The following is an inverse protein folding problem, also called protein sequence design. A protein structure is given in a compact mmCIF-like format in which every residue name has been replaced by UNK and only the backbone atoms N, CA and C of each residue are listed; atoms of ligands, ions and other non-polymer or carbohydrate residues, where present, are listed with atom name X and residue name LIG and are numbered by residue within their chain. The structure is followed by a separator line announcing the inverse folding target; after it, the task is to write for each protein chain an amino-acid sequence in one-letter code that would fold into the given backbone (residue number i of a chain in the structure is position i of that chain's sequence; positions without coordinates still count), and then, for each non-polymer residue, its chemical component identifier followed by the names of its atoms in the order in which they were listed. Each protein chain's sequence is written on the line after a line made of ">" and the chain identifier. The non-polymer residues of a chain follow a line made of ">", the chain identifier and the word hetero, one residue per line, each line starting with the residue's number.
data_IF_734073117295
#
_entry.id   IF_734073117295
#
_cell.length_a   1.000
_cell.length_b   1.000
_cell.length_c   1.000
_cell.angle_alpha   90.00
_cell.angle_beta   90.00
_cell.angle_gamma   90.00
#
_symmetry.space_group_name_H-M   'P 1'
#
loop_
_entity.id
_entity.type
_entity.pdbx_description
1 polymer ?
#
# COMPACT_ATOMS: atom_id res chain seq x y z
N UNK A 1 -17.33 -9.12 14.18
CA UNK A 1 -16.28 -9.94 14.20
C UNK A 1 -15.28 -9.20 14.89
N UNK A 2 -14.28 -10.19 16.22
CA UNK A 2 -13.48 -9.68 17.16
C UNK A 2 -12.62 -8.58 16.30
N UNK A 3 -12.36 -6.98 16.85
CA UNK A 3 -11.06 -6.85 15.87
C UNK A 3 -10.12 -6.59 16.79
N UNK A 4 -9.89 -7.38 17.71
CA UNK A 4 -8.64 -7.40 18.15
C UNK A 4 -8.95 -8.70 19.45
N UNK A 5 -7.57 -8.54 20.37
CA UNK A 5 -7.65 -10.02 21.22
C UNK A 5 -8.38 -9.68 22.11
N UNK A 6 -8.72 -8.48 22.39
CA UNK A 6 -9.51 -8.45 23.56
C UNK A 6 -11.23 -8.72 23.12
N UNK A 7 -11.39 -8.16 22.02
CA UNK A 7 -12.61 -8.85 21.10
C UNK A 7 -12.97 -10.21 21.54
N UNK A 8 -11.56 -10.91 21.01
CA UNK A 8 -11.48 -12.39 20.77
C UNK A 8 -12.07 -13.11 21.67
N UNK A 9 -11.39 -12.63 23.02
CA UNK A 9 -11.60 -12.86 24.42
C UNK A 9 -12.93 -12.89 24.73
N UNK A 10 -13.72 -11.43 24.57
CA UNK A 10 -14.95 -11.16 25.30
C UNK A 10 -16.01 -11.88 24.43
N UNK A 11 -15.40 -12.53 22.71
CA UNK A 11 -16.24 -12.96 21.95
C UNK A 11 -15.98 -14.85 22.12
N UNK A 12 -15.21 -15.08 23.03
CA UNK A 12 -14.60 -16.74 23.38
C UNK A 12 -15.70 -16.95 25.20
N UNK A 13 -14.98 -15.62 25.71
CA UNK A 13 -16.32 -16.05 27.31
C UNK A 13 -17.83 -15.82 26.80
N UNK A 14 -18.32 -15.03 25.88
CA UNK A 14 -19.67 -14.48 25.37
C UNK A 14 -20.29 -15.70 24.85
N UNK A 15 -19.53 -17.06 23.97
CA UNK A 15 -19.78 -18.33 23.50
C UNK A 15 -19.37 -19.57 23.90
N UNK A 16 -18.61 -19.21 25.57
CA UNK A 16 -18.08 -20.80 26.55
C UNK A 16 -19.72 -21.59 26.63
N UNK A 17 -20.36 -22.12 26.08
CA UNK A 17 -21.59 -22.84 26.68
C UNK A 17 -21.41 -23.75 27.45
N UNK A 18 -20.53 -24.11 27.72
CA UNK A 18 -20.19 -25.64 28.27
C UNK A 18 -18.82 -25.08 29.39
N UNK A 19 -18.43 -24.37 29.31
CA UNK A 19 -17.27 -23.47 30.50
C UNK A 19 -17.90 -24.01 32.15
N UNK A 20 -17.44 -24.12 33.44
CA UNK A 20 -17.72 -24.26 34.18
C UNK A 20 -18.27 -22.85 34.58
N UNK A 21 -19.45 -21.94 34.76
CA UNK A 21 -19.67 -20.55 35.21
C UNK A 21 -19.36 -20.72 37.06
N UNK A 22 -18.22 -21.06 37.20
CA UNK A 22 -17.85 -20.30 38.25
C UNK A 22 -17.51 -18.87 37.82
N UNK A 23 -18.47 -17.61 38.69
CA UNK A 23 -17.95 -16.77 38.20
C UNK A 23 -16.17 -15.99 38.32
N UNK A 24 -15.56 -15.81 37.37
CA UNK A 24 -13.85 -15.90 37.31
C UNK A 24 -13.75 -14.66 38.68
N UNK A 25 -13.11 -14.85 39.52
CA UNK A 25 -12.66 -14.64 41.04
C UNK A 25 -12.46 -12.44 40.36
N UNK A 26 -12.53 -11.57 40.52
CA UNK A 26 -12.27 -10.25 40.17
C UNK A 26 -10.70 -10.15 40.04
N UNK A 27 -10.12 -11.07 41.37
CA UNK A 27 -8.51 -10.87 41.32
C UNK A 27 -7.88 -11.81 40.09
N UNK A 28 -8.21 -12.76 39.53
CA UNK A 28 -8.13 -13.08 38.31
C UNK A 28 -8.15 -13.00 37.12
N UNK A 29 -9.67 -11.68 36.99
CA UNK A 29 -9.71 -10.90 36.16
C UNK A 29 -8.77 -9.86 35.86
N UNK A 30 -8.49 -9.39 37.01
CA UNK A 30 -7.83 -8.16 36.86
C UNK A 30 -6.01 -9.28 36.37
N UNK A 31 -5.36 -10.04 37.32
CA UNK A 31 -4.65 -10.60 36.56
C UNK A 31 -4.28 -10.73 35.57
N UNK A 32 -5.79 -11.46 35.08
CA UNK A 32 -5.39 -11.72 33.13
C UNK A 32 -5.42 -10.89 32.09
N UNK A 33 -5.70 -9.70 32.79
CA UNK A 33 -5.82 -8.36 31.98
C UNK A 33 -4.42 -7.49 32.41
N UNK A 34 -3.89 -8.16 33.37
CA UNK A 34 -2.68 -7.26 33.89
C UNK A 34 -1.60 -8.07 32.80
N UNK A 35 -1.89 -9.25 33.40
CA UNK A 35 -0.85 -10.66 32.52
C UNK A 35 -0.67 -10.89 30.07
N UNK A 36 -1.85 -9.53 30.17
CA UNK A 36 -2.32 -9.43 28.55
C UNK A 36 -1.87 -8.47 28.31
N UNK A 37 -1.72 -7.24 28.96
CA UNK A 37 -1.67 -5.93 28.79
C UNK A 37 -0.16 -5.76 29.13
N UNK A 38 0.84 -6.31 30.13
CA UNK A 38 2.23 -6.55 30.40
C UNK A 38 2.49 -7.36 29.20
N UNK A 39 1.85 -8.37 28.62
CA UNK A 39 2.73 -9.10 27.24
C UNK A 39 1.98 -8.51 25.88
N UNK A 40 1.58 -7.70 26.31
CA UNK A 40 1.24 -6.68 24.49
C UNK A 40 2.41 -5.69 24.62
N UNK A 41 3.02 -5.65 23.43
CA UNK A 41 3.82 -4.72 23.05
C UNK A 41 3.28 -3.51 22.49
N UNK A 42 3.18 -2.32 22.72
CA UNK A 42 2.81 -1.21 21.63
C UNK A 42 3.22 -0.89 20.61
N UNK A 43 2.89 -1.60 19.94
CA UNK A 43 3.08 -1.69 18.52
C UNK A 43 3.37 0.01 17.73
N UNK A 44 2.11 0.29 18.00
CA UNK A 44 1.85 2.15 17.91
C UNK A 44 3.14 3.18 18.38
N UNK A 45 3.54 2.65 19.49
CA UNK A 45 4.28 3.66 20.38
C UNK A 45 5.70 3.39 19.69
N UNK A 46 6.11 1.67 19.88
CA UNK A 46 7.60 1.37 18.82
C UNK A 46 7.52 2.07 17.42
N UNK A 47 6.07 2.07 16.58
CA UNK A 47 6.30 2.35 15.04
C UNK A 47 7.01 4.17 15.45
N UNK A 48 6.06 4.79 16.15
CA UNK A 48 6.43 6.10 16.23
C UNK A 48 7.75 6.13 16.81
N UNK A 49 8.49 5.47 18.05
CA UNK A 49 9.75 5.72 17.71
C UNK A 49 11.26 5.27 16.88
N UNK A 50 10.64 4.19 16.29
CA UNK A 50 10.92 3.92 14.79
C UNK A 50 11.47 5.15 14.19
N UNK A 51 9.76 5.40 13.45
CA UNK A 51 10.15 6.57 12.70
C UNK A 51 10.77 7.78 13.30
N UNK A 52 10.96 8.13 14.52
CA UNK A 52 11.85 9.43 15.08
C UNK A 52 13.08 9.36 15.11
N UNK A 53 13.69 8.02 15.32
CA UNK A 53 14.67 7.19 15.19
C UNK A 53 15.22 7.73 13.75
N UNK A 54 14.77 7.14 13.24
CA UNK A 54 15.15 7.05 11.29
C UNK A 54 14.88 8.67 10.87
N UNK A 55 13.94 9.69 11.37
CA UNK A 55 13.93 11.24 11.18
C UNK A 55 15.61 11.74 11.69
N UNK A 56 16.02 11.50 12.72
CA UNK A 56 17.09 11.89 13.37
C UNK A 56 18.44 11.13 12.66
N UNK A 57 18.33 10.08 12.04
CA UNK A 57 19.26 10.23 10.94
C UNK A 57 19.33 11.09 9.80
N UNK A 58 18.65 10.89 9.14
CA UNK A 58 18.00 11.70 7.86
C UNK A 58 18.48 12.86 8.44
N UNK A 59 18.78 13.45 9.58
CA UNK A 59 18.87 15.30 9.42
C UNK A 59 20.31 15.12 10.52
N UNK A 60 20.67 14.11 10.67
CA UNK A 60 22.03 14.12 10.97
C UNK A 60 23.56 14.05 9.87
N UNK A 61 24.52 14.96 10.51
CA UNK A 61 25.58 14.71 9.03
C UNK A 61 26.58 13.45 9.17
N UNK A 62 26.51 12.84 9.90
CA UNK A 62 26.97 11.27 10.16
C UNK A 62 26.01 9.86 10.41
N UNK A 63 24.88 9.81 9.48
CA UNK A 63 23.51 8.91 9.98
C UNK A 63 24.38 7.57 9.59
N UNK A 64 24.22 6.69 10.73
CA UNK A 64 24.50 5.42 10.69
C UNK A 64 23.47 4.53 9.98
N UNK A 65 23.91 4.17 8.53
CA UNK A 65 23.00 3.00 7.85
C UNK A 65 22.19 2.07 7.94
N UNK A 66 23.49 1.30 8.56
CA UNK A 66 22.53 -0.01 9.28
C UNK A 66 22.14 -0.24 10.22
N UNK A 67 22.06 0.88 10.96
CA UNK A 67 20.91 0.96 11.98
C UNK A 67 19.51 1.65 10.84
N UNK A 68 19.71 2.79 10.27
CA UNK A 68 18.24 3.05 9.69
C UNK A 68 17.83 2.00 9.05
N UNK A 69 18.65 0.90 8.14
CA UNK A 69 18.28 -0.02 7.36
C UNK A 69 17.64 -1.30 8.32
N UNK A 70 17.96 -1.19 9.55
CA UNK A 70 17.14 -2.07 10.48
C UNK A 70 16.30 -1.61 11.02
N UNK A 71 16.11 -0.44 11.27
CA UNK A 71 14.51 0.42 11.72
C UNK A 71 13.59 0.61 10.05
N UNK A 72 13.97 0.24 9.21
CA UNK A 72 12.89 -0.05 7.97
C UNK A 72 12.61 -1.18 7.80
N UNK A 73 13.69 -2.26 7.95
CA UNK A 73 13.02 -3.49 8.08
C UNK A 73 12.01 -3.93 9.54
N UNK A 74 12.06 -2.89 10.43
CA UNK A 74 11.36 -2.95 11.70
C UNK A 74 9.95 -2.78 11.02
N UNK A 75 9.81 -0.95 10.45
CA UNK A 75 9.21 -0.87 10.25
C UNK A 75 8.04 -1.37 8.97
N UNK A 76 8.35 -2.02 8.20
CA UNK A 76 8.51 -2.79 6.99
C UNK A 76 6.98 -4.25 7.79
N UNK A 77 7.92 -4.68 8.75
CA UNK A 77 6.91 -5.85 9.79
C UNK A 77 5.79 -4.70 10.39
N UNK A 78 5.99 -3.95 10.95
CA UNK A 78 4.98 -3.24 11.55
C UNK A 78 3.92 -2.55 10.78
N UNK A 79 4.41 -2.38 9.42
CA UNK A 79 3.02 -2.04 8.30
C UNK A 79 2.70 -3.13 7.66
N UNK A 80 2.52 -4.04 7.79
CA UNK A 80 2.00 -5.60 7.29
C UNK A 80 0.55 -5.26 7.80
N UNK A 81 0.14 -4.68 9.61
CA UNK A 81 -1.08 -4.52 9.60
C UNK A 81 -1.32 -3.09 9.13
N UNK A 82 -2.78 -3.53 8.78
CA UNK A 82 -3.63 -2.35 8.18
C UNK A 82 -3.69 -0.78 9.28
N UNK A 83 -3.83 -0.89 10.41
CA UNK A 83 -3.90 0.14 11.17
C UNK A 83 -2.58 0.92 11.59
N UNK A 84 -1.61 -0.27 11.72
CA UNK A 84 -0.61 0.56 11.93
C UNK A 84 0.38 0.70 10.53
N UNK A 85 0.18 0.58 8.92
CA UNK A 85 0.36 1.36 8.40
C UNK A 85 -0.50 2.73 8.10
N UNK A 86 -1.71 2.83 8.69
CA UNK A 86 -2.55 4.16 8.70
C UNK A 86 -1.90 4.99 9.92
N UNK A 87 -1.53 4.23 11.21
CA UNK A 87 -0.62 4.70 12.02
C UNK A 87 1.24 5.76 11.09
N UNK A 88 1.37 5.02 10.45
CA UNK A 88 2.40 5.77 9.94
C UNK A 88 2.05 6.67 8.88
N UNK A 89 0.94 6.80 7.90
CA UNK A 89 0.81 8.22 7.26
C UNK A 89 0.73 8.92 7.94
N UNK A 90 0.61 9.44 9.18
CA UNK A 90 0.51 10.43 9.99
C UNK A 90 1.39 10.77 10.81
N UNK A 91 2.37 9.89 11.42
CA UNK A 91 3.84 10.28 11.98
C UNK A 91 5.02 10.28 10.80
N UNK A 92 5.10 9.18 9.74
CA UNK A 92 5.84 9.03 9.24
C UNK A 92 6.10 9.15 7.82
N UNK A 93 5.48 9.60 6.86
CA UNK A 93 4.99 9.81 5.70
C UNK A 93 6.13 10.97 5.30
N UNK A 94 6.58 11.86 5.72
CA UNK A 94 7.44 13.20 5.76
C UNK A 94 8.81 12.37 5.82
N UNK A 95 9.32 11.32 6.57
CA UNK A 95 10.34 10.95 7.18
C UNK A 95 10.70 10.21 5.50
N UNK A 96 9.80 9.17 5.26
CA UNK A 96 9.74 8.22 3.93
C UNK A 96 9.59 8.76 2.50
N UNK A 97 9.26 10.05 2.75
CA UNK A 97 9.62 11.01 1.07
C UNK A 97 10.71 11.57 1.32
N UNK A 98 11.25 12.04 2.76
CA UNK A 98 12.44 12.00 2.67
C UNK A 98 13.96 11.30 1.80
N UNK A 99 13.22 10.13 2.84
CA UNK A 99 14.43 9.02 2.71
C UNK A 99 14.25 8.14 1.39
N UNK A 100 13.19 8.84 0.68
CA UNK A 100 13.27 8.41 -0.60
C UNK A 100 13.70 9.40 -1.91
N UNK A 101 13.54 10.38 -1.54
CA UNK A 101 14.13 11.59 -2.75
C UNK A 101 15.49 12.35 -1.99
N UNK A 102 15.58 12.39 -1.08
CA UNK A 102 16.90 13.43 -0.47
C UNK A 102 17.73 12.17 0.43
N UNK A 103 17.36 10.81 0.63
CA UNK A 103 17.71 10.32 1.84
C UNK A 103 19.27 9.57 0.94
N UNK A 104 20.03 8.73 1.67
CA UNK A 104 21.27 8.22 1.05
C UNK A 104 20.72 7.20 0.16
N UNK A 105 21.22 7.21 -1.23
CA UNK A 105 21.48 5.91 -2.40
C UNK A 105 21.07 4.78 -2.00
N UNK A 106 21.42 4.40 -1.17
CA UNK A 106 21.45 2.94 -0.76
C UNK A 106 20.45 2.33 0.18
N UNK A 107 19.57 3.15 0.44
CA UNK A 107 18.46 3.16 1.36
C UNK A 107 16.92 3.45 0.49
N UNK A 108 16.78 4.19 -0.67
CA UNK A 108 15.97 4.51 -1.16
C UNK A 108 15.40 3.15 -2.03
N UNK A 109 16.10 2.37 -2.35
CA UNK A 109 15.25 0.93 -2.64
C UNK A 109 14.32 0.46 -1.39
N UNK A 110 14.91 0.42 -0.18
CA UNK A 110 14.37 0.12 1.09
C UNK A 110 12.51 0.67 1.16
N UNK A 111 13.38 2.00 1.31
CA UNK A 111 11.88 3.16 0.98
C UNK A 111 11.17 3.11 0.12
N UNK A 112 11.23 2.68 -0.70
CA UNK A 112 10.19 2.10 -1.91
C UNK A 112 9.24 0.45 -1.23
N UNK A 113 10.00 -0.06 -0.99
CA UNK A 113 9.75 -1.27 -0.14
C UNK A 113 8.34 -0.58 0.50
N UNK A 114 9.17 -0.29 1.37
CA UNK A 114 7.99 0.59 2.63
C UNK A 114 7.08 0.94 1.78
N UNK A 115 7.07 2.32 1.34
CA UNK A 115 5.87 2.45 -0.09
C UNK A 115 5.22 1.51 -0.26
N UNK A 116 5.79 0.66 -0.84
CA UNK A 116 4.74 -0.40 -1.76
C UNK A 116 3.80 -1.56 -0.80
N UNK A 117 4.56 -1.50 0.55
CA UNK A 117 3.97 -2.31 1.57
C UNK A 117 2.99 -1.37 2.50
N UNK A 118 3.17 0.05 2.51
CA UNK A 118 1.88 1.18 3.07
C UNK A 118 0.70 0.80 2.10
N UNK A 119 1.03 1.18 1.02
CA UNK A 119 -0.09 1.37 -0.28
C UNK A 119 -0.98 -0.16 -0.33
N UNK A 120 -0.39 -1.03 -0.41
CA UNK A 120 -0.87 -2.29 -0.55
C UNK A 120 -2.04 -2.53 0.26
N UNK A 121 -3.29 -2.97 -0.73
CA UNK A 121 -4.60 -2.95 -0.16
C UNK A 121 -5.18 -1.54 0.70
N UNK A 122 -4.64 -0.82 0.64
CA UNK A 122 -4.38 0.83 1.65
C UNK A 122 -5.11 1.79 1.06
N UNK A 123 -6.56 1.81 0.90
CA UNK A 123 -7.04 3.08 0.21
C UNK A 123 -6.41 4.71 0.77
N UNK A 124 -6.45 4.66 1.86
CA UNK A 124 -6.24 6.24 2.33
C UNK A 124 -4.68 6.22 2.33
N UNK A 125 -3.72 5.38 1.98
CA UNK A 125 -2.37 5.34 1.30
C UNK A 125 -2.68 5.57 0.19
N UNK A 126 -2.97 5.19 -0.57
CA UNK A 126 -3.30 4.96 -2.17
C UNK A 126 -3.56 6.08 -2.75
N UNK A 127 -4.36 6.99 -1.65
CA UNK A 127 -5.41 8.40 -2.45
C UNK A 127 -3.89 9.47 -2.00
N UNK A 128 -3.49 9.64 -0.51
CA UNK A 128 -2.27 10.52 -0.24
C UNK A 128 -1.49 10.17 -1.39
N UNK A 129 -0.60 9.27 -1.61
CA UNK A 129 0.66 9.45 -2.31
C UNK A 129 0.01 9.52 -3.72
N UNK A 130 -1.16 9.24 -3.99
CA UNK A 130 -2.03 9.85 -5.56
C UNK A 130 -2.08 11.48 -5.73
N UNK A 131 -2.95 11.88 -4.55
CA UNK A 131 -3.36 13.21 -4.39
C UNK A 131 -2.03 14.02 -4.70
N UNK A 132 -1.19 13.90 -4.07
CA UNK A 132 0.03 14.58 -3.36
C UNK A 132 1.02 14.18 -4.37
N UNK A 133 0.82 13.96 -5.53
CA UNK A 133 2.01 13.71 -7.16
C UNK A 133 2.94 12.86 -6.77
N UNK A 134 2.65 12.07 -5.80
CA UNK A 134 4.30 11.27 -5.23
C UNK A 134 3.81 9.98 -6.47
N UNK A 135 2.53 9.53 -6.92
CA UNK A 135 2.62 8.42 -7.75
C UNK A 135 3.23 9.07 -8.84
N UNK A 136 2.93 10.10 -9.82
CA UNK A 136 3.67 11.07 -11.04
C UNK A 136 4.87 11.04 -10.95
N UNK A 137 5.52 11.51 -9.88
CA UNK A 137 6.77 11.77 -9.38
C UNK A 137 7.79 10.21 -9.26
N UNK A 138 7.63 9.36 -9.03
CA UNK A 138 7.68 7.70 -9.02
C UNK A 138 7.72 8.18 -10.84
N UNK A 139 6.61 7.28 -11.36
CA UNK A 139 6.81 7.07 -12.81
C UNK A 139 7.92 7.39 -13.55
N UNK A 140 7.92 9.65 -13.16
CA UNK A 140 8.90 9.79 -14.34
C UNK A 140 10.62 9.26 -13.44
N UNK A 141 10.71 8.63 -12.59
CA UNK A 141 11.96 8.52 -12.39
C UNK A 141 12.50 7.13 -13.48
N UNK A 142 11.53 6.79 -14.00
CA UNK A 142 11.92 5.82 -15.11
C UNK A 142 12.87 5.94 -16.13
N UNK A 143 13.00 7.20 -16.55
CA UNK A 143 13.47 7.76 -17.75
C UNK A 143 14.88 7.67 -17.60
N UNK A 144 15.14 8.28 -16.21
CA UNK A 144 17.10 8.31 -16.37
C UNK A 144 17.17 6.90 -15.33
N UNK A 145 16.70 6.14 -14.82
CA UNK A 145 16.83 5.29 -13.63
C UNK A 145 17.23 3.91 -14.22
N UNK A 146 18.55 3.26 -13.75
CA UNK A 146 19.23 2.69 -14.28
C UNK A 146 19.18 1.00 -13.54
N UNK A 147 19.43 1.47 -12.18
CA UNK A 147 19.97 0.40 -11.16
C UNK A 147 18.51 -0.51 -11.01
N UNK A 148 18.90 -1.70 -11.73
CA UNK A 148 17.42 -2.52 -11.92
C UNK A 148 17.11 -3.31 -10.47
N UNK A 149 17.78 -2.96 -9.12
CA UNK A 149 16.99 -3.00 -8.01
C UNK A 149 16.20 -2.14 -7.80
N UNK A 150 16.38 -1.09 -7.90
CA UNK A 150 15.58 0.49 -7.61
C UNK A 150 14.63 0.20 -8.10
N UNK A 151 14.73 -0.10 -9.83
CA UNK A 151 13.47 -0.31 -10.67
C UNK A 151 12.70 -1.33 -10.18
N UNK A 152 13.36 -2.54 -9.70
CA UNK A 152 12.31 -3.85 -9.18
C UNK A 152 11.39 -3.20 -8.07
N UNK A 153 11.70 -2.15 -7.61
CA UNK A 153 10.91 -2.07 -6.16
C UNK A 153 9.98 -0.86 -6.79
N UNK A 154 10.66 0.12 -7.69
CA UNK A 154 10.03 1.20 -8.33
C UNK A 154 8.22 0.43 -8.95
N UNK A 155 8.65 -0.55 -10.05
CA UNK A 155 7.57 -0.81 -10.25
C UNK A 155 6.57 -1.45 -9.07
N UNK A 156 7.03 -2.57 -7.85
CA UNK A 156 6.46 -2.62 -6.93
C UNK A 156 5.20 -1.68 -6.34
N UNK A 157 6.09 -0.03 -5.76
CA UNK A 157 5.30 0.46 -5.35
C UNK A 157 4.51 1.26 -5.85
N UNK A 158 4.70 1.25 -7.25
CA UNK A 158 3.70 1.91 -8.25
C UNK A 158 2.54 0.95 -8.47
N UNK A 159 2.97 -1.03 -8.26
CA UNK A 159 1.78 -1.17 -8.46
C UNK A 159 0.83 -1.41 -7.23
N UNK A 160 1.21 -1.13 -6.39
CA UNK A 160 1.06 -1.38 -4.63
C UNK A 160 -0.40 0.29 -4.95
N UNK A 161 0.34 1.10 -5.25
CA UNK A 161 -0.39 2.12 -5.24
C UNK A 161 -1.64 2.68 -6.21
N UNK A 162 -1.40 1.43 -7.74
CA UNK A 162 -2.50 1.84 -8.74
C UNK A 162 -3.48 0.62 -8.72
N UNK A 163 -3.05 -0.38 -7.72
CA UNK A 163 -3.73 -1.93 -7.64
C UNK A 163 -5.15 -1.71 -7.28
N UNK A 164 -6.72 -1.95 -8.52
CA UNK A 164 -7.53 -1.66 -7.93
C UNK A 164 -8.04 -0.09 -7.73
N UNK A 165 -7.32 0.48 -7.68
CA UNK A 165 -7.65 2.10 -7.42
C UNK A 165 -7.65 2.60 -8.65
N UNK A 166 -8.64 3.28 -8.92
CA UNK A 166 -8.60 4.12 -10.41
C UNK A 166 -8.07 5.38 -9.99
N UNK A 167 -8.19 6.10 -9.29
CA UNK A 167 -7.54 7.68 -9.53
C UNK A 167 -6.30 7.39 -9.43
N UNK A 168 -5.46 6.19 -8.91
CA UNK A 168 -3.96 6.03 -9.42
C UNK A 168 -3.74 5.50 -10.55
N UNK A 169 -4.63 4.98 -10.95
CA UNK A 169 -4.44 4.04 -12.86
C UNK A 169 -4.83 5.29 -13.76
N UNK A 170 -5.58 6.25 -13.63
CA UNK A 170 -5.61 7.39 -13.92
C UNK A 170 -4.54 8.23 -14.46
N UNK A 171 -3.76 8.27 -12.96
CA UNK A 171 -2.38 9.23 -13.00
C UNK A 171 -1.22 8.44 -13.83
N UNK A 172 -1.49 6.83 -13.39
CA UNK A 172 -0.41 6.36 -14.15
C UNK A 172 -0.52 6.84 -15.85
N UNK A 173 -1.51 6.59 -16.08
CA UNK A 173 -2.06 6.94 -17.84
C UNK A 173 -1.38 8.71 -18.08
N UNK A 174 -1.70 9.52 -17.70
CA UNK A 174 -1.65 11.23 -17.90
C UNK A 174 -0.13 11.13 -17.14
N UNK A 175 0.78 9.89 -16.62
CA UNK A 175 1.99 10.47 -16.65
C UNK A 175 3.01 9.71 -17.19
N UNK A 176 2.27 9.14 -18.98
CA UNK A 176 3.17 8.63 -20.35
C UNK A 176 3.41 6.87 -19.20
N UNK A 177 3.01 6.89 -18.10
CA UNK A 177 3.67 5.36 -17.42
C UNK A 177 3.55 4.48 -18.31
N UNK A 178 2.85 3.56 -19.01
CA UNK A 178 3.05 2.79 -19.82
C UNK A 178 4.62 2.75 -20.82
N UNK A 179 4.59 3.69 -21.45
CA UNK A 179 6.01 3.99 -22.24
C UNK A 179 7.23 4.35 -21.39
N UNK A 180 7.11 4.93 -20.45
CA UNK A 180 7.73 5.29 -19.58
C UNK A 180 8.76 3.43 -19.22
N UNK A 181 7.38 2.62 -18.71
CA UNK A 181 7.71 1.56 -18.00
C UNK A 181 8.67 0.62 -18.73
N UNK A 182 7.98 0.67 -20.53
CA UNK A 182 8.23 -0.15 -21.29
C UNK A 182 9.77 0.14 -22.09
N UNK A 183 9.83 1.72 -21.48
CA UNK A 183 11.65 2.38 -22.58
C UNK A 183 12.54 1.72 -21.64
N UNK A 184 11.85 1.76 -20.12
CA UNK A 184 12.95 1.47 -18.77
C UNK A 184 13.09 0.16 -19.32
N UNK A 185 12.62 -1.23 -19.52
CA UNK A 185 12.77 -2.29 -19.23
C UNK A 185 13.74 -2.60 -20.59
N UNK A 186 12.68 -2.27 -21.83
CA UNK A 186 13.84 -2.43 -23.09
C UNK A 186 15.14 -1.90 -23.15
N UNK A 187 15.61 -0.23 -22.48
CA UNK A 187 16.98 0.11 -22.37
C UNK A 187 17.46 -1.17 -21.20
N UNK A 188 17.36 -1.54 -20.78
CA UNK A 188 17.93 -3.01 -19.20
C UNK A 188 17.90 -4.14 -20.38
N UNK A 189 17.13 -4.44 -20.89
CA UNK A 189 17.34 -5.62 -21.54
C UNK A 189 18.31 -5.76 -22.53
N UNK A 190 18.32 -4.57 -23.39
CA UNK A 190 19.50 -4.45 -24.55
C UNK A 190 20.98 -4.29 -23.99
N UNK A 191 21.28 -3.74 -22.83
CA UNK A 191 22.41 -4.18 -21.76
C UNK A 191 22.58 -5.12 -20.89
N UNK A 192 21.95 -6.07 -20.56
CA UNK A 192 22.29 -7.17 -19.88
C UNK A 192 20.56 -8.23 -20.00
N UNK A 193 21.71 -9.14 -20.05
CA UNK A 193 20.18 -10.39 -20.41
C UNK A 193 19.89 -11.80 -19.30
N UNK A 194 20.31 -10.93 -17.75
CA UNK A 194 20.59 -11.91 -16.89
C UNK A 194 19.30 -11.99 -16.40
N UNK A 195 19.11 -13.32 -15.30
CA UNK A 195 17.60 -13.34 -14.52
C UNK A 195 17.40 -12.19 -13.65
N UNK A 196 18.24 -12.10 -13.26
CA UNK A 196 17.52 -10.35 -12.82
C UNK A 196 17.24 -9.15 -13.78
N UNK A 197 17.29 -9.33 -14.57
CA UNK A 197 17.01 -8.10 -16.26
C UNK A 197 15.85 -9.33 -16.42
N UNK A 198 15.35 -10.22 -16.95
CA UNK A 198 14.05 -10.75 -17.68
C UNK A 198 13.01 -10.93 -16.03
N UNK A 199 13.48 -11.38 -15.09
CA UNK A 199 12.27 -11.14 -13.53
C UNK A 199 11.83 -9.67 -13.67
N UNK A 200 12.75 -8.40 -13.86
CA UNK A 200 12.54 -7.17 -13.70
C UNK A 200 11.24 -6.87 -15.35
N UNK A 201 11.32 -7.25 -16.18
CA UNK A 201 10.78 -7.76 -17.39
C UNK A 201 9.34 -8.06 -17.10
N UNK A 202 9.46 -9.35 -17.19
CA UNK A 202 8.23 -9.93 -16.35
C UNK A 202 7.48 -8.94 -15.39
N UNK A 203 8.12 -8.49 -13.98
CA UNK A 203 7.35 -7.62 -13.14
C UNK A 203 6.68 -6.48 -13.78
N UNK A 204 7.46 -5.64 -14.97
CA UNK A 204 7.08 -4.37 -15.34
C UNK A 204 5.62 -4.71 -16.81
N UNK A 205 6.27 -6.08 -17.68
CA UNK A 205 5.38 -6.30 -18.52
C UNK A 205 3.54 -6.91 -17.78
N UNK A 206 4.04 -7.37 -16.45
CA UNK A 206 2.50 -7.50 -15.87
C UNK A 206 1.94 -6.75 -14.78
N UNK A 207 2.49 -5.58 -14.82
CA UNK A 207 1.89 -4.10 -14.12
C UNK A 207 1.13 -3.42 -15.31
N UNK A 208 1.83 -3.32 -16.59
CA UNK A 208 1.21 -2.85 -17.57
C UNK A 208 -0.12 -3.31 -18.33
N UNK A 209 -0.12 -4.97 -17.45
CA UNK A 209 -1.19 -5.81 -18.00
C UNK A 209 -2.24 -5.46 -17.07
N UNK A 210 -1.84 -5.50 -15.93
CA UNK A 210 -3.05 -5.11 -15.17
C UNK A 210 -3.57 -3.76 -14.91
N UNK A 211 -2.61 -2.67 -15.29
CA UNK A 211 -3.24 -0.88 -15.82
C UNK A 211 -4.26 -1.53 -17.22
N UNK A 212 -3.87 -2.04 -17.99
CA UNK A 212 -5.03 -2.60 -19.17
C UNK A 212 -6.35 -2.91 -18.99
N UNK A 213 -6.02 -3.95 -18.13
CA UNK A 213 -7.11 -4.97 -17.63
C UNK A 213 -8.10 -3.93 -17.16
N UNK A 214 -7.71 -2.97 -16.09
CA UNK A 214 -8.88 -2.35 -15.38
C UNK A 214 -9.70 -1.20 -16.18
N UNK A 215 -8.50 -0.64 -16.94
CA UNK A 215 -9.11 0.33 -18.04
C UNK A 215 -10.14 -0.06 -19.38
N UNK A 216 -9.99 -1.44 -19.53
CA UNK A 216 -10.67 -2.20 -19.81
C UNK A 216 -11.99 -2.37 -19.49
N UNK A 217 -12.23 -3.12 -18.65
CA UNK A 217 -13.07 -3.58 -17.21
C UNK A 217 -13.83 -2.08 -16.73
N UNK A 218 -13.16 -0.86 -17.05
CA UNK A 218 -14.07 0.25 -16.76
C UNK A 218 -15.22 0.86 -17.77
N UNK A 219 -14.45 0.86 -18.91
CA UNK A 219 -14.95 1.40 -20.33
C UNK A 219 -16.05 0.20 -20.46
N UNK A 220 -16.29 -1.33 -20.32
CA UNK A 220 -16.94 -2.25 -20.17
C UNK A 220 -18.45 -1.98 -19.81
N UNK A 221 -18.05 -1.66 -18.14
CA UNK A 221 -18.79 -1.13 -17.05
C UNK A 221 -19.83 0.47 -17.48
N UNK A 222 -19.01 1.09 -17.80
CA UNK A 222 -19.71 2.32 -18.39
C UNK A 222 -20.41 2.42 -19.41
N UNK A 223 -20.53 1.07 -20.56
CA UNK A 223 -21.33 0.69 -21.82
C UNK A 223 -22.32 0.57 -20.87
N UNK A 224 -22.31 -0.67 -20.20
CA UNK A 224 -23.47 -1.17 -19.71
C UNK A 224 -24.42 -0.37 -19.07
N UNK A 225 -23.92 0.28 -18.63
CA UNK A 225 -24.60 1.32 -17.60
C UNK A 225 -25.57 2.52 -18.70
N UNK A 226 -24.63 2.86 -19.52
CA UNK A 226 -25.20 3.36 -20.51
C UNK A 226 -25.94 2.77 -21.59
N UNK A 227 -26.39 1.77 -21.72
CA UNK A 227 -27.29 0.45 -22.31
C UNK A 227 -28.07 0.28 -21.17
N UNK A 228 -28.24 0.01 -20.32
CA UNK A 228 -29.39 0.17 -19.24
C UNK A 228 -30.09 1.44 -19.08
N UNK A 229 -29.65 2.21 -19.22
CA UNK A 229 -30.03 3.49 -18.90
C UNK A 229 -30.83 4.05 -19.94
N UNK A 230 -30.41 4.13 -21.42
CA UNK A 230 -31.30 3.94 -22.57
C UNK A 230 -32.32 3.00 -22.38
N UNK A 231 -32.50 2.03 -21.87
CA UNK A 231 -33.32 0.98 -22.14
C UNK A 231 -34.28 1.23 -20.88
N UNK A 232 -33.90 1.58 -20.12
CA UNK A 232 -35.07 2.05 -18.62
C UNK A 232 -35.42 3.76 -19.83
N UNK A 233 -35.50 4.48 -20.46
CA UNK A 233 -35.92 5.43 -20.90
C UNK A 233 -36.88 5.21 -22.14
N UNK A 234 -36.36 4.62 -22.86
CA UNK A 234 -37.34 3.90 -23.56
C UNK A 234 -38.49 2.70 -23.07
N UNK A 235 -38.45 2.13 -22.19
CA UNK A 235 -39.44 1.69 -21.30
C UNK A 235 -40.57 2.89 -20.81
N UNK A 236 -39.82 3.80 -20.31
CA UNK A 236 -40.84 5.07 -19.74
C UNK A 236 -41.52 5.68 -21.05
N UNK A 237 -40.45 5.84 -21.89
CA UNK A 237 -40.97 6.72 -23.40
C UNK A 237 -42.22 5.83 -23.47
N UNK A 238 -42.52 4.08 -23.84
CA UNK A 238 -43.38 3.33 -24.04
C UNK A 238 -45.12 3.14 -23.59
N UNK A 239 -44.39 3.42 -22.45
CA UNK A 239 -45.02 3.54 -20.84
C UNK A 239 -45.95 4.96 -21.23
N UNK A 240 -45.36 5.97 -21.45
CA UNK A 240 -46.54 7.34 -21.61
C UNK A 240 -46.38 7.48 -23.06
N UNK A 241 -46.46 6.48 -23.50
CA UNK A 241 -47.50 6.62 -25.30
C UNK A 241 -48.54 5.80 -24.83
N UNK A 242 -49.02 4.70 -24.76
CA UNK A 242 -49.87 3.88 -23.94
C UNK A 242 -51.44 4.44 -23.05
N UNK A 243 -51.12 5.50 -22.68
CA UNK A 243 -52.34 6.31 -21.61
C UNK A 243 -53.09 7.10 -22.71
N UNK A 244 -52.69 7.28 -23.81
CA UNK A 244 -53.41 8.59 -24.86
C UNK A 244 -54.21 7.98 -25.63
#
# INVERSE_FOLDING_TARGET
>A
MAQNLQGLLRFAIEHSENAPTEPIDPKDAEWLREALSASTVDLSKQLTDDVHILSSHLSSTEPNLDEMKDIIEDLLTLTEDLDLSNNFLVVGQDVLLKLLFCGPPSLRADALRLLGNITQNNPKAQSLYTDNGVLARLIVLFEEETNVEFLRYLLLAISCITQTYMPGINVFMESNGVNLVLDALVRELRKDKSDKVLRLVSKGAFLVFCVMQELALKELREYIVFFLYIRSINVVAIAKKGYG
#
